data_IF_014956310348
#
_entry.id   IF_014956310348
#
_cell.length_a   1.000
_cell.length_b   1.000
_cell.length_c   1.000
_cell.angle_alpha   90.00
_cell.angle_beta   90.00
_cell.angle_gamma   90.00
#
_symmetry.space_group_name_H-M   'P 1'
#
loop_
_entity.id
_entity.type
_entity.pdbx_description
1 polymer ?
#
# COMPACT_ATOMS: atom_id res chain seq x y z
N UNK A 1 10.72 -16.98 29.82
CA UNK A 1 9.56 -17.79 28.58
C UNK A 1 8.75 -16.96 28.53
N UNK A 2 8.13 -15.52 28.63
CA UNK A 2 6.98 -14.91 28.05
C UNK A 2 8.00 -14.11 27.00
N UNK A 3 9.57 -14.07 26.88
CA UNK A 3 10.17 -13.27 25.73
C UNK A 3 9.98 -13.32 24.36
N UNK A 4 9.60 -14.70 23.99
CA UNK A 4 9.21 -14.52 22.14
C UNK A 4 7.93 -14.16 22.36
N UNK A 5 6.82 -13.97 23.03
CA UNK A 5 5.47 -13.79 22.99
C UNK A 5 5.72 -12.05 22.50
N UNK A 6 6.27 -11.08 23.95
CA UNK A 6 6.84 -10.02 23.79
C UNK A 6 7.52 -9.28 22.48
N UNK A 7 8.33 -10.29 22.16
CA UNK A 7 8.92 -9.77 20.78
C UNK A 7 8.12 -9.74 19.44
N UNK A 8 7.16 -10.97 19.66
CA UNK A 8 6.17 -10.63 18.92
C UNK A 8 5.29 -10.13 18.75
N UNK A 9 4.20 -9.63 20.04
CA UNK A 9 3.75 -8.09 20.40
C UNK A 9 4.44 -6.80 19.70
N UNK A 10 5.90 -6.90 19.84
CA UNK A 10 6.97 -5.90 19.17
C UNK A 10 6.67 -5.27 17.84
N UNK A 11 6.65 -6.73 16.64
CA UNK A 11 6.86 -7.02 15.71
C UNK A 11 5.54 -6.49 15.13
N UNK A 12 4.19 -6.99 15.85
CA UNK A 12 2.76 -6.53 15.45
C UNK A 12 2.59 -5.21 15.51
N UNK A 13 3.12 -4.59 16.34
CA UNK A 13 2.94 -3.09 16.70
C UNK A 13 3.82 -2.56 15.35
N UNK A 14 5.03 -2.64 15.64
CA UNK A 14 5.83 -2.05 14.32
C UNK A 14 5.24 -2.26 12.51
N UNK A 15 4.27 -3.37 12.53
CA UNK A 15 4.27 -3.65 11.43
C UNK A 15 2.53 -2.74 11.18
N UNK A 16 1.87 -3.05 12.20
CA UNK A 16 0.90 -1.79 11.85
C UNK A 16 1.46 -0.33 12.03
N UNK A 17 2.27 0.17 12.59
CA UNK A 17 2.71 1.86 11.91
C UNK A 17 3.40 1.94 10.93
N UNK A 18 4.16 0.41 10.24
CA UNK A 18 4.65 0.58 8.34
C UNK A 18 3.49 0.44 7.91
N UNK A 19 1.99 -0.17 8.14
CA UNK A 19 1.04 0.01 7.37
C UNK A 19 0.63 1.19 7.45
N UNK A 20 -0.07 2.12 8.51
CA UNK A 20 -0.46 2.90 8.53
C UNK A 20 0.05 3.90 8.24
N UNK A 21 1.81 4.17 8.13
CA UNK A 21 2.74 5.20 7.49
C UNK A 21 2.77 4.70 5.67
N UNK A 22 2.11 3.53 5.42
CA UNK A 22 2.32 2.80 4.10
C UNK A 22 3.40 2.69 3.39
N UNK A 23 4.73 2.41 4.26
CA UNK A 23 5.80 2.10 4.44
C UNK A 23 5.91 0.39 4.16
N UNK A 24 5.67 -0.01 3.13
CA UNK A 24 5.38 -1.33 2.77
C UNK A 24 6.91 -2.15 2.80
N UNK A 25 8.07 -1.13 2.23
CA UNK A 25 9.38 -1.76 2.46
C UNK A 25 9.64 -2.43 3.74
N UNK A 26 9.32 -1.57 5.03
CA UNK A 26 9.39 -1.72 6.28
C UNK A 26 8.32 -3.42 6.64
N UNK A 27 7.31 -3.57 6.20
CA UNK A 27 6.29 -4.84 6.19
C UNK A 27 6.81 -6.01 5.30
N UNK A 28 7.70 -5.36 4.29
CA UNK A 28 8.52 -6.43 3.93
C UNK A 28 9.40 -7.22 4.77
N UNK A 29 10.38 -6.27 5.02
CA UNK A 29 11.44 -6.42 5.88
C UNK A 29 11.28 -7.08 7.77
N UNK A 30 9.77 -7.13 8.27
CA UNK A 30 9.29 -7.57 8.91
C UNK A 30 9.35 -9.19 9.00
N UNK A 31 8.59 -9.75 7.75
CA UNK A 31 8.85 -10.74 7.59
C UNK A 31 9.44 -11.97 7.77
N UNK A 32 10.45 -11.53 7.87
CA UNK A 32 11.63 -12.64 8.33
C UNK A 32 11.97 -12.92 9.39
N UNK A 33 11.81 -11.49 10.57
CA UNK A 33 12.07 -11.00 12.17
C UNK A 33 10.77 -12.16 12.25
N UNK A 34 9.47 -12.45 11.86
CA UNK A 34 8.19 -12.54 12.10
C UNK A 34 7.96 -14.08 12.07
N UNK A 35 8.87 -14.73 10.92
CA UNK A 35 9.43 -16.21 10.80
C UNK A 35 10.17 -16.70 11.91
N UNK A 36 11.07 -16.03 12.33
CA UNK A 36 12.39 -16.68 13.35
C UNK A 36 11.38 -16.38 14.45
N UNK A 37 10.53 -15.56 15.07
CA UNK A 37 9.97 -15.69 15.94
C UNK A 37 8.81 -16.48 16.24
N UNK A 38 8.42 -17.01 15.36
CA UNK A 38 7.19 -18.31 15.00
C UNK A 38 8.00 -19.38 15.22
N UNK A 39 9.21 -19.53 15.10
CA UNK A 39 9.90 -20.89 15.25
C UNK A 39 10.66 -21.19 16.50
N UNK A 40 10.50 -19.78 17.28
CA UNK A 40 10.96 -19.69 19.02
C UNK A 40 9.93 -20.23 19.25
N UNK A 41 9.07 -19.66 19.19
CA UNK A 41 7.84 -19.78 19.80
C UNK A 41 7.16 -21.42 19.81
N UNK A 42 7.06 -22.44 18.66
CA UNK A 42 6.95 -23.53 18.10
C UNK A 42 7.79 -24.14 19.18
N UNK A 43 8.86 -24.11 19.71
CA UNK A 43 9.60 -24.81 20.66
C UNK A 43 9.58 -23.93 22.70
N UNK A 44 8.98 -22.95 22.50
CA UNK A 44 8.33 -22.32 24.23
C UNK A 44 6.93 -23.34 24.30
N UNK A 45 7.16 -23.89 25.52
CA UNK A 45 5.88 -24.00 26.42
C UNK A 45 5.20 -22.88 26.72
N UNK A 46 3.96 -22.24 26.01
CA UNK A 46 3.71 -20.73 26.35
C UNK A 46 1.97 -21.28 26.47
N UNK A 47 1.43 -20.54 27.35
CA UNK A 47 -0.24 -21.06 27.71
C UNK A 47 -0.80 -20.51 27.19
N UNK A 48 -1.93 -20.89 26.58
CA UNK A 48 -3.17 -20.77 25.65
C UNK A 48 -3.58 -18.54 25.50
N UNK A 49 -4.01 -18.64 26.40
CA UNK A 49 -4.32 -17.61 26.75
C UNK A 49 -3.91 -16.16 26.15
N UNK A 50 -2.19 -16.38 26.06
CA UNK A 50 -1.26 -15.61 25.68
C UNK A 50 -1.26 -15.77 24.21
N UNK A 51 -1.06 -17.19 23.16
CA UNK A 51 -1.21 -17.48 22.15
C UNK A 51 -2.83 -16.73 21.88
N UNK A 52 -3.77 -16.51 22.12
CA UNK A 52 -5.22 -16.64 21.77
C UNK A 52 -5.27 -14.75 21.90
N UNK A 53 -4.41 -14.06 22.76
CA UNK A 53 -4.43 -12.59 22.61
C UNK A 53 -3.34 -12.09 21.10
N UNK A 54 -2.57 -12.88 21.05
CA UNK A 54 -1.61 -12.57 19.83
C UNK A 54 -1.76 -13.02 18.79
N UNK A 55 -3.31 -13.75 18.43
CA UNK A 55 -3.74 -14.33 17.55
C UNK A 55 -4.95 -13.49 17.18
N UNK A 56 -5.39 -12.55 18.29
CA UNK A 56 -6.31 -11.58 17.88
C UNK A 56 -5.80 -10.27 17.64
N UNK A 57 -4.39 -10.27 18.18
CA UNK A 57 -3.90 -8.71 17.56
C UNK A 57 -3.41 -8.95 15.78
N UNK A 58 -2.54 -10.53 15.76
CA UNK A 58 -2.44 -10.78 14.25
C UNK A 58 -3.44 -10.73 13.45
N UNK A 59 -4.94 -10.86 13.47
CA UNK A 59 -6.27 -10.92 12.79
C UNK A 59 -6.43 -9.11 12.75
N UNK A 60 -6.24 -8.74 13.59
CA UNK A 60 -5.91 -7.20 13.15
C UNK A 60 -5.48 -6.48 12.04
N UNK A 61 -3.72 -6.66 12.44
CA UNK A 61 -3.18 -6.34 11.57
C UNK A 61 -3.30 -7.04 9.94
N UNK A 62 -3.86 -8.23 9.87
CA UNK A 62 -3.54 -8.90 8.74
C UNK A 62 -4.96 -8.22 8.32
N UNK A 63 -6.50 -7.56 8.95
CA UNK A 63 -7.77 -6.77 8.43
C UNK A 63 -6.95 -5.61 7.71
N UNK A 64 -6.12 -5.01 8.56
CA UNK A 64 -5.31 -3.38 8.05
C UNK A 64 -4.83 -3.45 6.41
N UNK A 65 -4.24 -4.52 6.74
CA UNK A 65 -3.11 -4.91 5.43
C UNK A 65 -3.98 -5.28 4.10
N UNK A 66 -5.36 -5.86 4.24
CA UNK A 66 -6.17 -5.94 3.37
C UNK A 66 -6.68 -4.99 2.93
N UNK A 67 -7.08 -4.01 3.62
CA UNK A 67 -7.74 -2.77 3.64
C UNK A 67 -6.55 -1.93 2.82
N UNK A 68 -5.35 -2.07 2.90
CA UNK A 68 -4.23 -1.22 2.85
C UNK A 68 -4.29 -1.58 1.45
N UNK A 69 -3.72 -2.44 0.92
CA UNK A 69 -3.71 -3.54 -0.22
C UNK A 69 -5.02 -3.03 -1.34
N UNK A 70 -6.47 -3.13 -0.79
CA UNK A 70 -7.55 -2.08 -1.84
C UNK A 70 -7.67 -1.05 -1.74
N UNK A 71 -7.50 -0.08 -0.79
CA UNK A 71 -6.73 1.64 -1.01
C UNK A 71 -5.71 1.49 -2.26
N UNK A 72 -4.89 0.89 -2.22
CA UNK A 72 -3.88 1.11 -3.26
C UNK A 72 -4.79 0.59 -4.63
N UNK A 73 -5.36 -0.43 -4.52
CA UNK A 73 -5.83 -0.62 -6.00
C UNK A 73 -6.65 0.29 -6.42
N UNK A 74 -7.34 1.26 -5.68
CA UNK A 74 -8.58 1.98 -5.71
C UNK A 74 -8.01 3.34 -5.90
N UNK A 75 -6.91 3.80 -5.28
CA UNK A 75 -6.00 5.12 -5.71
C UNK A 75 -5.16 4.46 -7.26
N UNK A 76 -4.61 3.30 -7.34
CA UNK A 76 -4.23 3.31 -8.98
C UNK A 76 -5.12 3.06 -10.12
N UNK A 77 -6.77 2.73 -9.81
CA UNK A 77 -7.87 3.37 -10.80
C UNK A 77 -7.81 4.72 -11.05
N UNK A 78 -7.55 5.10 -9.73
CA UNK A 78 -8.24 6.61 -10.03
C UNK A 78 -7.19 7.69 -10.68
N UNK A 79 -5.75 7.06 -10.39
CA UNK A 79 -4.93 8.09 -11.04
C UNK A 79 -4.67 7.70 -12.49
N UNK A 80 -5.23 6.14 -13.12
CA UNK A 80 -5.46 5.44 -14.46
C UNK A 80 -6.80 6.50 -15.34
N UNK A 81 -7.84 6.62 -14.67
CA UNK A 81 -9.15 7.53 -14.88
C UNK A 81 -8.28 9.29 -15.67
N UNK A 82 -7.85 9.20 -14.26
CA UNK A 82 -7.00 10.75 -14.30
C UNK A 82 -5.72 11.40 -15.66
N UNK A 83 -5.52 9.91 -15.84
CA UNK A 83 -4.25 9.91 -16.98
C UNK A 83 -5.02 10.18 -18.21
N UNK A 84 -6.20 8.86 -18.06
CA UNK A 84 -7.01 8.87 -19.56
C UNK A 84 -8.05 10.40 -19.68
N UNK A 85 -8.31 11.04 -18.62
CA UNK A 85 -8.84 12.15 -19.10
C UNK A 85 -8.32 13.40 -20.03
N UNK A 86 -6.64 13.15 -18.92
CA UNK A 86 -5.68 14.37 -19.67
C UNK A 86 -4.98 13.63 -21.40
N UNK A 87 -5.38 12.70 -22.00
CA UNK A 87 -5.05 11.75 -23.09
C UNK A 87 -5.80 12.24 -23.98
N UNK A 88 -7.64 12.41 -23.54
CA UNK A 88 -8.63 12.70 -24.43
C UNK A 88 -9.08 14.04 -24.25
N UNK A 89 -8.05 14.84 -23.54
CA UNK A 89 -8.88 16.69 -23.55
C UNK A 89 -9.98 16.97 -25.03
N UNK A 90 -10.71 16.61 -26.08
CA UNK A 90 -11.59 16.57 -27.05
C UNK A 90 -11.86 18.20 -26.84
N UNK A 91 -11.70 19.12 -27.40
CA UNK A 91 -11.99 20.34 -27.27
C UNK A 91 -12.71 20.58 -28.72
N UNK A 92 -13.80 20.97 -28.27
CA UNK A 92 -14.64 21.23 -29.61
C UNK A 92 -14.45 22.96 -30.39
N UNK A 93 -13.36 22.43 -31.68
CA UNK A 93 -13.34 23.72 -32.06
C UNK A 93 -14.57 24.63 -32.23
N UNK A 94 -14.46 25.86 -32.74
CA UNK A 94 -15.40 26.41 -33.17
C UNK A 94 -16.61 26.58 -34.22
N UNK A 95 -16.34 25.18 -34.62
CA UNK A 95 -17.20 24.75 -36.09
C UNK A 95 -17.63 23.40 -35.44
N UNK A 96 -17.38 22.89 -34.21
CA UNK A 96 -18.60 21.59 -33.66
C UNK A 96 -17.73 20.51 -33.85
N UNK A 97 -16.34 20.89 -34.26
CA UNK A 97 -15.74 19.12 -34.64
C UNK A 97 -15.00 18.68 -33.42
N UNK A 98 -14.51 17.51 -33.30
CA UNK A 98 -13.62 17.00 -31.70
C UNK A 98 -12.76 16.66 -32.35
N UNK A 99 -11.73 17.22 -32.13
CA UNK A 99 -10.43 17.50 -32.11
C UNK A 99 -9.55 16.95 -30.62
N UNK A 100 -8.91 16.09 -31.35
CA UNK A 100 -8.32 15.67 -29.63
C UNK A 100 -6.74 16.20 -29.90
N UNK A 101 -6.99 16.99 -28.71
CA UNK A 101 -5.83 17.92 -28.45
C UNK A 101 -4.60 17.15 -27.45
N UNK A 102 -3.98 16.28 -28.68
CA UNK A 102 -3.06 15.41 -28.09
C UNK A 102 -1.74 16.31 -27.06
N UNK A 103 -1.99 16.68 -25.88
CA UNK A 103 -0.41 17.22 -24.98
C UNK A 103 0.37 16.64 -25.49
N UNK A 104 1.14 17.11 -26.07
CA UNK A 104 2.40 16.82 -26.42
C UNK A 104 2.75 17.50 -27.62
N UNK A 105 2.92 19.25 -27.80
CA UNK A 105 3.62 19.98 -28.72
C UNK A 105 3.79 20.63 -28.29
N UNK A 106 5.26 20.68 -27.83
CA UNK A 106 6.38 21.70 -27.50
C UNK A 106 6.21 22.78 -28.56
N UNK A 107 5.41 24.03 -28.04
CA UNK A 107 5.39 25.15 -29.35
C UNK A 107 6.71 25.58 -29.42
N UNK A 108 7.24 25.45 -30.44
CA UNK A 108 8.51 26.39 -30.63
C UNK A 108 7.90 27.35 -31.62
N UNK A 109 7.94 28.39 -31.51
CA UNK A 109 7.29 29.28 -31.58
C UNK A 109 8.61 29.98 -33.08
N UNK A 110 8.54 29.73 -34.09
CA UNK A 110 8.89 30.42 -35.36
C UNK A 110 8.37 31.58 -35.16
N UNK A 111 9.04 32.59 -34.67
CA UNK A 111 9.35 34.38 -35.47
C UNK A 111 9.43 34.39 -36.63
N UNK A 112 8.56 34.78 -37.82
CA UNK A 112 9.06 35.44 -38.72
C UNK A 112 9.47 36.69 -38.77
N UNK A 113 10.80 36.71 -39.70
CA UNK A 113 10.84 37.97 -40.16
C UNK A 113 10.60 38.52 -41.23
#
# INVERSE_FOLDING_TARGET
>A
MTDAIAALERLLVEERRALLAGDLGAVAALTACKRAALERLRVAEVPKEALDQIREEAQRVHALLAASLDGIATARARLRDVRQVRSRLTTYDSRGHKADVAADTRHVFERKA
#
